data_IF_926274986377
#
_entry.id   IF_926274986377
#
_cell.length_a   1.000
_cell.length_b   1.000
_cell.length_c   1.000
_cell.angle_alpha   90.00
_cell.angle_beta   90.00
_cell.angle_gamma   90.00
#
_symmetry.space_group_name_H-M   'P 1'
#
loop_
_entity.id
_entity.type
_entity.pdbx_description
1 polymer ?
#
# COMPACT_ATOMS: atom_id res chain seq x y z
N UNK A 1 11.33 -11.12 -13.60
CA UNK A 1 10.97 -9.72 -12.70
C UNK A 1 9.13 -10.42 -12.85
N UNK A 2 8.76 -9.01 -11.63
CA UNK A 2 7.48 -9.18 -11.32
C UNK A 2 6.06 -9.08 -12.54
N UNK A 3 5.79 -9.73 -13.43
CA UNK A 3 4.61 -9.02 -14.31
C UNK A 3 3.17 -8.34 -13.04
N UNK A 4 2.48 -7.31 -14.02
CA UNK A 4 1.41 -6.81 -13.33
C UNK A 4 0.73 -7.08 -14.25
N UNK A 5 -0.28 -7.30 -14.40
CA UNK A 5 -1.42 -7.27 -15.44
C UNK A 5 -2.88 -6.31 -14.42
N UNK A 6 -3.18 -5.44 -15.17
CA UNK A 6 -4.30 -4.56 -15.04
C UNK A 6 -5.48 -5.17 -15.65
N UNK A 7 -6.26 -5.18 -14.62
CA UNK A 7 -7.90 -6.06 -15.20
C UNK A 7 -8.59 -5.05 -14.62
N UNK A 8 -8.47 -3.05 -13.68
CA UNK A 8 -9.37 -2.30 -13.67
C UNK A 8 -9.75 -1.24 -14.51
N UNK A 9 -10.69 -1.24 -14.46
CA UNK A 9 -11.28 -0.10 -15.37
C UNK A 9 -11.61 1.59 -14.39
N UNK A 10 -10.75 1.63 -13.72
CA UNK A 10 -10.44 2.68 -12.76
C UNK A 10 -9.72 3.95 -13.72
N UNK A 11 -10.47 5.18 -13.99
CA UNK A 11 -9.32 6.14 -14.81
C UNK A 11 -7.65 6.20 -14.20
N UNK A 12 -7.55 6.05 -12.72
CA UNK A 12 -6.57 6.57 -12.51
C UNK A 12 -5.27 4.91 -12.15
N UNK A 13 -5.93 3.94 -13.44
CA UNK A 13 -5.44 2.48 -13.32
C UNK A 13 -3.77 2.87 -13.87
N UNK A 14 -3.28 3.40 -14.77
CA UNK A 14 -1.75 3.88 -14.85
C UNK A 14 -1.21 4.60 -13.82
N UNK A 15 -1.37 5.20 -13.41
CA UNK A 15 -0.71 5.76 -11.87
C UNK A 15 -0.72 4.63 -10.93
N UNK A 16 -1.67 3.99 -11.00
CA UNK A 16 -1.57 3.10 -9.80
C UNK A 16 -0.46 1.79 -10.21
N UNK A 17 -0.83 1.63 -11.15
CA UNK A 17 0.47 0.37 -11.77
C UNK A 17 2.17 1.00 -11.85
N UNK A 18 2.01 2.59 -11.72
CA UNK A 18 3.08 3.04 -11.64
C UNK A 18 4.11 3.13 -10.45
N UNK A 19 2.79 3.39 -9.65
CA UNK A 19 3.11 3.16 -8.03
C UNK A 19 3.54 2.25 -7.80
N UNK A 20 2.65 1.08 -8.07
CA UNK A 20 2.81 -0.65 -7.83
C UNK A 20 4.29 -0.83 -7.91
N UNK A 21 4.84 -0.14 -9.37
CA UNK A 21 6.24 -0.61 -9.89
C UNK A 21 7.24 0.36 -9.17
N UNK A 22 6.49 1.45 -8.58
CA UNK A 22 7.91 1.86 -8.00
C UNK A 22 8.04 1.23 -6.39
N UNK A 23 7.02 0.66 -6.20
CA UNK A 23 6.89 0.00 -4.58
C UNK A 23 7.68 -1.65 -4.86
N UNK A 24 7.55 -2.58 -5.75
CA UNK A 24 7.92 -3.44 -5.88
C UNK A 24 9.58 -3.44 -6.27
N UNK A 25 9.90 -2.26 -6.58
CA UNK A 25 11.21 -1.51 -6.72
C UNK A 25 12.25 -1.49 -5.45
N UNK A 26 11.05 -1.30 -4.44
CA UNK A 26 11.87 -0.94 -3.18
C UNK A 26 12.20 -2.05 -2.17
N UNK A 27 11.37 -3.12 -2.46
CA UNK A 27 11.53 -4.33 -2.02
C UNK A 27 12.70 -5.19 -2.14
N UNK A 28 13.33 -5.84 -1.31
CA UNK A 28 14.38 -6.82 -1.48
C UNK A 28 13.84 -8.28 -2.65
N UNK A 29 14.72 -8.55 -3.92
CA UNK A 29 14.32 -8.83 -5.02
C UNK A 29 14.19 -10.44 -4.59
N UNK A 30 14.60 -10.72 -3.30
CA UNK A 30 14.84 -11.83 -2.44
C UNK A 30 13.43 -12.50 -2.44
N UNK A 31 12.27 -11.63 -1.55
CA UNK A 31 11.27 -11.47 -1.24
C UNK A 31 9.85 -11.41 -1.92
N UNK A 32 10.36 -11.52 -3.51
CA UNK A 32 9.32 -11.38 -4.64
C UNK A 32 10.07 -12.45 -5.33
N UNK A 33 10.84 -13.32 -5.19
CA UNK A 33 11.06 -14.92 -5.45
C UNK A 33 9.91 -15.84 -5.59
N UNK A 34 9.31 -16.43 -6.08
CA UNK A 34 8.51 -17.56 -6.53
C UNK A 34 7.37 -16.61 -6.66
N UNK A 35 7.00 -15.19 -6.81
CA UNK A 35 5.75 -14.35 -6.97
C UNK A 35 5.85 -14.22 -8.71
N UNK A 36 4.41 -14.91 -9.37
CA UNK A 36 4.88 -14.46 -10.92
C UNK A 36 4.47 -13.25 -11.27
N UNK A 37 3.22 -13.25 -10.67
CA UNK A 37 1.95 -11.75 -10.76
C UNK A 37 1.54 -11.14 -9.94
N UNK A 38 1.33 -9.70 -9.87
CA UNK A 38 0.16 -9.15 -9.40
C UNK A 38 -0.88 -8.50 -10.22
N UNK A 39 -1.57 -8.89 -10.03
CA UNK A 39 -3.74 -8.07 -10.45
C UNK A 39 -3.74 -7.12 -9.69
N UNK A 40 -3.98 -6.18 -10.39
CA UNK A 40 -4.99 -4.80 -10.23
C UNK A 40 -6.64 -5.54 -10.74
N UNK A 41 -7.36 -5.33 -9.92
CA UNK A 41 -8.56 -5.79 -10.02
C UNK A 41 -9.45 -5.07 -9.42
N UNK A 42 -10.97 -4.92 -9.84
CA UNK A 42 -12.11 -3.80 -9.03
C UNK A 42 -12.42 -4.38 -8.02
N UNK A 43 -12.20 -5.52 -7.94
CA UNK A 43 -12.81 -6.70 -6.54
C UNK A 43 -12.30 -7.86 -6.88
N UNK A 44 -12.25 -8.84 -5.68
CA UNK A 44 -11.53 -10.14 -5.58
C UNK A 44 -12.69 -10.67 -5.62
N UNK A 45 -12.74 -11.73 -6.92
CA UNK A 45 -13.65 -12.96 -6.31
C UNK A 45 -13.21 -14.64 -6.08
N UNK A 46 -13.17 -14.85 -5.03
CA UNK A 46 -12.51 -15.91 -4.71
C UNK A 46 -13.75 -16.61 -4.45
N UNK A 47 -14.16 -18.37 -4.49
CA UNK A 47 -15.25 -18.78 -4.28
C UNK A 47 -14.62 -19.65 -2.80
N UNK A 48 -13.82 -19.37 -2.10
CA UNK A 48 -12.92 -19.95 -0.93
C UNK A 48 -13.77 -18.89 -0.07
N UNK A 49 -13.75 -17.36 -0.41
CA UNK A 49 -14.07 -16.50 0.40
C UNK A 49 -15.45 -16.48 1.04
N UNK A 50 -16.61 -17.41 1.02
CA UNK A 50 -18.06 -17.28 0.99
C UNK A 50 -18.89 -16.82 1.84
N UNK A 51 -17.59 -16.67 3.17
CA UNK A 51 -18.36 -16.04 4.20
C UNK A 51 -17.70 -14.62 4.80
N UNK A 52 -16.93 -14.07 3.71
CA UNK A 52 -16.76 -12.45 3.97
C UNK A 52 -16.88 -12.21 2.67
N UNK A 53 -17.55 -10.87 2.90
CA UNK A 53 -18.21 -9.89 1.87
C UNK A 53 -16.78 -9.36 0.96
N UNK A 54 -16.66 -10.08 -0.51
CA UNK A 54 -15.86 -9.95 -0.74
C UNK A 54 -15.31 -8.24 -1.53
N UNK A 55 -16.55 -7.50 -1.40
CA UNK A 55 -15.97 -5.91 -1.40
C UNK A 55 -15.80 -5.36 -0.78
N UNK A 56 -14.99 -6.09 0.72
CA UNK A 56 -14.26 -5.55 1.67
C UNK A 56 -12.65 -5.92 1.62
N UNK A 57 -12.60 -6.90 0.85
CA UNK A 57 -10.77 -7.14 1.07
C UNK A 57 -10.11 -6.26 -0.03
N UNK A 58 -8.88 -5.94 0.68
CA UNK A 58 -8.02 -4.44 -0.24
C UNK A 58 -6.95 -5.48 -1.24
N UNK A 59 -6.83 -6.97 -0.83
CA UNK A 59 -5.83 -7.82 -1.72
C UNK A 59 -6.03 -9.00 -1.01
N UNK A 60 -5.37 -10.19 -1.99
CA UNK A 60 -5.45 -11.25 -1.55
C UNK A 60 -4.43 -12.05 -2.17
N UNK A 61 -3.92 -12.77 -1.57
CA UNK A 61 -2.81 -13.69 -1.09
C UNK A 61 -3.14 -15.22 -2.32
N UNK A 62 -2.52 -15.31 -3.06
CA UNK A 62 -2.31 -17.03 -3.67
C UNK A 62 -1.63 -17.53 -3.70
N UNK A 63 -1.06 -18.28 -2.94
CA UNK A 63 0.17 -19.72 -2.35
C UNK A 63 -0.23 -20.35 -3.62
N UNK A 64 1.44 -20.91 -3.88
CA UNK A 64 1.22 -21.72 -4.63
C UNK A 64 0.50 -23.31 -4.53
N UNK A 65 0.07 -23.78 -6.06
CA UNK A 65 -1.13 -24.89 -5.47
C UNK A 65 -0.74 -25.41 -7.06
N UNK A 66 0.09 -26.40 -6.69
CA UNK A 66 0.66 -27.83 -7.38
C UNK A 66 1.53 -26.84 -8.90
N UNK A 67 0.83 -26.93 -10.34
CA UNK A 67 1.40 -25.76 -10.98
C UNK A 67 1.88 -24.73 -10.96
N UNK A 68 0.43 -23.91 -9.92
CA UNK A 68 0.48 -22.71 -10.59
C UNK A 68 1.03 -22.16 -9.35
N UNK A 69 2.05 -20.89 -9.29
CA UNK A 69 3.12 -20.24 -8.88
C UNK A 69 2.47 -19.21 -7.95
N UNK A 70 3.08 -18.80 -7.11
CA UNK A 70 2.13 -18.18 -6.30
C UNK A 70 2.40 -16.37 -6.95
N UNK A 71 0.95 -15.67 -7.14
CA UNK A 71 0.62 -14.82 -7.37
C UNK A 71 -0.18 -13.78 -5.93
N UNK A 72 -0.33 -12.57 -6.13
CA UNK A 72 -0.94 -11.46 -5.82
C UNK A 72 -2.34 -10.87 -6.66
N UNK A 73 -3.16 -10.65 -5.71
CA UNK A 73 -4.38 -9.72 -6.23
C UNK A 73 -4.43 -8.12 -5.13
N UNK A 74 -4.97 -7.42 -5.78
CA UNK A 74 -5.22 -6.07 -5.11
C UNK A 74 -6.37 -5.49 -5.51
N UNK A 75 -7.54 -4.83 -4.87
CA UNK A 75 -9.09 -4.51 -4.83
C UNK A 75 -8.82 -3.17 -4.99
N UNK A 76 -9.12 -2.39 -6.27
CA UNK A 76 -8.39 -1.11 -6.30
C UNK A 76 -10.13 -0.07 -5.94
N UNK A 77 -11.33 -1.07 -6.23
CA UNK A 77 -11.96 -0.48 -5.90
C UNK A 77 -12.64 -0.40 -4.36
N UNK A 78 -12.35 -1.42 -3.42
CA UNK A 78 -11.62 -1.07 -1.98
C UNK A 78 -10.86 -0.04 -1.29
N UNK A 79 -9.76 0.23 -2.06
CA UNK A 79 -9.18 1.43 -1.61
C UNK A 79 -9.53 2.65 -2.65
N UNK A 80 -10.26 2.70 -3.25
CA UNK A 80 -11.01 4.54 -3.77
C UNK A 80 -12.32 3.67 -4.02
N UNK A 81 -13.13 3.93 -3.15
CA UNK A 81 -14.56 3.73 -3.56
C UNK A 81 -15.15 4.64 -4.80
N UNK A 82 -15.66 4.74 -5.35
CA UNK A 82 -16.13 5.24 -6.65
C UNK A 82 -17.58 5.98 -6.48
N UNK A 83 -18.19 5.33 -5.74
CA UNK A 83 -19.49 5.33 -5.30
C UNK A 83 -19.96 6.37 -3.77
N UNK A 84 -18.80 6.93 -3.30
CA UNK A 84 -19.13 7.52 -1.67
C UNK A 84 -19.36 8.74 -2.22
N UNK A 85 -19.82 9.47 -1.37
CA UNK A 85 -19.47 11.03 -1.17
C UNK A 85 -18.88 11.61 -1.57
N UNK A 86 -18.70 12.95 -2.37
CA UNK A 86 -16.99 13.85 -2.39
C UNK A 86 -15.82 13.45 -1.53
N UNK A 87 -16.64 14.39 -0.13
CA UNK A 87 -15.88 14.55 0.96
C UNK A 87 -15.22 12.95 1.54
N UNK A 88 -16.01 11.91 1.35
CA UNK A 88 -16.11 10.52 1.71
C UNK A 88 -14.68 9.66 1.07
N UNK A 89 -14.86 10.74 -0.48
CA UNK A 89 -13.84 10.15 -1.35
C UNK A 89 -12.39 11.23 -1.70
N UNK A 90 -12.21 12.37 -0.56
CA UNK A 90 -10.80 12.67 -0.69
C UNK A 90 -10.01 12.25 0.38
N UNK A 91 -10.36 12.08 1.68
CA UNK A 91 -9.67 11.21 2.78
C UNK A 91 -9.11 9.86 1.89
N UNK A 92 -9.55 8.96 1.04
CA UNK A 92 -8.95 7.64 0.47
C UNK A 92 -8.05 8.23 -0.56
N UNK A 93 -8.16 9.29 -1.42
CA UNK A 93 -7.28 9.65 -2.55
C UNK A 93 -6.05 10.06 -1.62
N UNK A 94 -5.89 10.39 -0.69
CA UNK A 94 -4.93 11.82 -0.15
C UNK A 94 -3.97 10.25 0.53
N UNK A 95 -4.61 9.35 1.03
CA UNK A 95 -4.04 8.32 1.76
C UNK A 95 -3.90 6.90 0.77
N UNK A 96 -3.81 6.74 -0.85
CA UNK A 96 -4.67 6.08 -1.73
C UNK A 96 -2.60 5.24 -1.62
N UNK A 97 -1.81 5.94 -1.86
CA UNK A 97 -0.50 5.41 -1.60
C UNK A 97 -0.11 4.83 -1.26
N UNK A 98 -0.55 5.18 0.08
CA UNK A 98 -0.10 4.51 1.56
C UNK A 98 -0.77 3.16 1.90
N UNK A 99 -2.12 3.55 1.67
CA UNK A 99 -2.76 2.01 1.63
C UNK A 99 -2.04 0.85 0.30
N UNK A 100 -2.57 1.42 -0.63
CA UNK A 100 -1.55 0.24 -1.73
C UNK A 100 -0.33 -0.07 -1.40
N UNK A 101 0.81 0.67 -0.63
CA UNK A 101 1.66 0.12 0.06
C UNK A 101 1.80 -0.71 1.09
N UNK A 102 0.62 -0.36 1.63
CA UNK A 102 0.28 -1.45 3.30
C UNK A 102 0.24 -2.53 2.75
N UNK A 103 -1.02 -3.01 2.02
CA UNK A 103 -1.80 -3.91 1.26
C UNK A 103 -0.44 -4.70 0.42
N UNK A 104 0.22 -4.29 -0.46
CA UNK A 104 1.80 -4.83 -1.18
C UNK A 104 2.21 -5.43 -0.10
N UNK A 105 2.76 -4.29 0.85
CA UNK A 105 4.01 -4.97 1.85
C UNK A 105 3.04 -6.14 2.39
N UNK A 106 2.26 -6.26 2.55
CA UNK A 106 1.21 -7.36 3.77
C UNK A 106 1.18 -8.42 2.81
N UNK A 107 1.01 -8.11 1.16
CA UNK A 107 0.69 -9.72 0.72
C UNK A 107 2.56 -10.46 0.24
N UNK A 108 3.28 -9.52 0.66
CA UNK A 108 4.55 -9.57 -0.16
C UNK A 108 4.95 -10.24 1.52
N UNK A 109 4.40 -9.66 2.70
CA UNK A 109 4.80 -10.77 3.76
C UNK A 109 4.49 -11.63 4.13
N UNK A 110 3.17 -12.03 3.57
CA UNK A 110 2.49 -13.11 3.61
C UNK A 110 3.30 -14.49 2.91
N UNK A 111 3.48 -13.68 1.44
CA UNK A 111 4.55 -15.01 0.52
C UNK A 111 5.93 -15.17 1.06
N UNK A 112 6.05 -14.06 1.78
CA UNK A 112 7.53 -13.95 2.68
C UNK A 112 7.79 -15.38 3.87
N UNK A 113 6.88 -15.11 4.44
CA UNK A 113 6.14 -16.16 5.58
C UNK A 113 5.71 -17.41 5.37
N UNK A 114 5.37 -17.35 4.81
CA UNK A 114 4.83 -18.83 4.19
C UNK A 114 5.27 -19.83 3.46
N UNK A 115 5.96 -18.89 2.51
CA UNK A 115 7.25 -19.51 1.58
C UNK A 115 8.58 -19.82 1.47
N UNK A 116 8.93 -18.65 1.62
CA UNK A 116 10.33 -18.26 2.03
C UNK A 116 11.39 -18.51 3.17
N UNK A 117 10.71 -17.95 4.04
CA UNK A 117 11.08 -18.63 5.23
C UNK A 117 10.86 -19.31 6.60
N UNK A 118 11.70 -20.29 6.56
CA UNK A 118 11.54 -21.92 7.37
C UNK A 118 11.09 -21.79 8.55
N UNK A 119 10.61 -22.76 9.64
CA UNK A 119 10.59 -22.57 11.02
C UNK A 119 9.99 -21.75 11.29
N UNK A 120 8.49 -20.91 10.68
CA UNK A 120 7.74 -20.45 11.49
C UNK A 120 6.16 -21.21 11.63
N UNK A 121 5.70 -20.45 13.08
CA UNK A 121 4.40 -21.64 13.30
C UNK A 121 3.39 -19.99 12.72
N UNK A 122 2.25 -21.32 12.24
CA UNK A 122 1.56 -20.77 11.96
C UNK A 122 0.36 -19.34 12.82
N UNK A 123 0.49 -19.62 13.84
CA UNK A 123 -0.09 -18.71 15.11
C UNK A 123 0.64 -17.45 14.99
N UNK A 124 2.16 -17.18 14.58
CA UNK A 124 2.69 -16.15 14.32
C UNK A 124 3.06 -15.57 13.38
N UNK A 125 2.44 -16.01 12.39
CA UNK A 125 2.92 -15.65 10.99
C UNK A 125 1.72 -14.08 10.98
N UNK A 126 0.56 -13.83 11.12
CA UNK A 126 0.03 -12.71 11.35
C UNK A 126 0.58 -11.21 12.12
N UNK A 127 1.18 -11.70 12.87
CA UNK A 127 2.22 -10.67 13.87
C UNK A 127 3.55 -10.68 13.11
N UNK A 128 3.97 -11.56 12.26
CA UNK A 128 5.12 -11.47 11.42
C UNK A 128 4.74 -10.41 10.09
N UNK A 129 3.73 -10.73 9.69
CA UNK A 129 3.30 -10.26 8.50
C UNK A 129 3.25 -8.68 9.09
N UNK A 130 2.55 -8.33 9.88
CA UNK A 130 2.20 -7.08 10.74
C UNK A 130 3.71 -6.44 10.44
N UNK A 131 4.49 -6.84 11.20
CA UNK A 131 5.85 -6.30 11.53
C UNK A 131 6.39 -5.87 10.47
N UNK A 132 6.54 -7.13 9.55
CA UNK A 132 7.02 -6.80 8.12
C UNK A 132 6.70 -5.58 7.57
N UNK A 133 5.59 -5.47 7.28
CA UNK A 133 4.50 -4.13 6.82
C UNK A 133 5.07 -2.92 7.27
N UNK A 134 4.60 -3.04 8.89
CA UNK A 134 5.43 -1.86 9.44
C UNK A 134 6.53 -1.20 9.36
N UNK A 135 7.79 -2.33 9.06
CA UNK A 135 9.22 -1.99 8.79
C UNK A 135 9.36 -1.21 7.64
N UNK A 136 8.22 -1.93 6.59
CA UNK A 136 9.05 -1.15 5.21
C UNK A 136 7.92 -0.29 4.74
N UNK A 137 7.06 0.04 5.26
CA UNK A 137 6.20 1.46 5.36
C UNK A 137 7.00 2.55 6.19
N UNK A 138 7.52 2.30 7.40
CA UNK A 138 8.88 3.36 8.24
C UNK A 138 9.80 3.42 6.71
N UNK A 139 10.67 2.12 6.42
CA UNK A 139 11.30 2.62 5.38
C UNK A 139 11.38 3.59 4.63
N UNK A 140 10.04 2.89 3.88
CA UNK A 140 9.75 3.95 2.55
C UNK A 140 9.74 5.56 3.17
N UNK A 141 8.59 5.21 4.20
CA UNK A 141 8.49 7.25 4.71
C UNK A 141 9.40 7.68 5.17
N UNK A 142 10.46 7.40 5.55
CA UNK A 142 11.96 7.89 6.06
C UNK A 142 12.28 8.35 4.80
N UNK A 143 12.07 7.30 3.62
CA UNK A 143 13.25 7.98 2.31
C UNK A 143 12.68 9.21 2.02
N UNK A 144 10.89 9.48 1.92
CA UNK A 144 10.21 9.58 0.88
C UNK A 144 10.37 11.31 1.88
N UNK A 145 10.42 11.13 3.60
CA UNK A 145 10.57 12.95 4.16
C UNK A 145 12.29 12.86 3.68
N UNK A 146 12.87 12.15 3.69
CA UNK A 146 14.11 12.82 3.23
C UNK A 146 14.18 13.47 2.16
N UNK A 147 13.76 13.13 1.06
CA UNK A 147 13.51 14.05 -0.24
C UNK A 147 12.47 15.02 -0.33
N UNK A 148 11.70 15.17 0.66
CA UNK A 148 10.66 16.49 0.81
C UNK A 148 11.52 17.23 1.67
N UNK A 149 12.23 16.92 2.59
CA UNK A 149 13.00 17.68 3.48
C UNK A 149 14.39 18.49 2.52
N UNK A 150 14.96 17.35 1.97
CA UNK A 150 15.88 17.66 1.08
C UNK A 150 15.51 19.26 -0.21
N UNK A 151 14.16 18.48 -0.49
CA UNK A 151 13.13 19.97 -1.54
C UNK A 151 12.60 21.04 -0.81
N UNK A 152 12.27 20.93 0.35
CA UNK A 152 11.40 22.26 1.18
C UNK A 152 12.83 22.70 2.00
N UNK A 153 14.01 22.42 2.04
CA UNK A 153 15.16 23.42 2.40
C UNK A 153 15.40 24.74 2.16
N UNK A 154 15.30 24.95 1.04
CA UNK A 154 15.57 26.73 0.97
C UNK A 154 14.49 27.12 0.98
N UNK A 155 13.00 26.55 1.27
CA UNK A 155 11.76 27.50 1.68
C UNK A 155 11.86 27.47 3.22
N UNK A 156 12.72 26.17 3.83
CA UNK A 156 12.31 26.40 5.24
C UNK A 156 12.11 28.39 6.36
N UNK A 157 13.00 29.05 5.85
CA UNK A 157 12.66 30.31 6.81
C UNK A 157 11.51 31.14 6.30
N UNK A 158 11.15 31.10 4.75
CA UNK A 158 9.97 31.37 4.42
C UNK A 158 8.67 30.71 5.39
N UNK A 159 8.70 29.10 5.61
CA UNK A 159 7.78 28.50 5.98
C UNK A 159 7.54 29.29 7.71
N UNK A 160 8.45 29.36 7.71
CA UNK A 160 9.07 29.61 9.25
C UNK A 160 8.39 30.58 9.89
N UNK A 161 8.26 31.80 9.05
CA UNK A 161 7.76 33.17 8.95
C UNK A 161 6.28 33.20 8.95
N UNK A 162 6.22 32.49 8.12
CA UNK A 162 4.14 32.43 7.80
C UNK A 162 4.19 31.52 9.28
N UNK A 163 4.95 29.98 9.76
CA UNK A 163 3.91 29.75 10.61
C UNK A 163 3.82 30.53 12.05
N UNK A 164 4.81 31.37 12.23
CA UNK A 164 5.28 32.47 13.24
C UNK A 164 4.02 33.16 13.29
N UNK A 165 3.68 34.06 12.22
CA UNK A 165 2.42 35.11 11.67
C UNK A 165 1.22 34.06 12.61
N UNK A 166 0.92 32.80 11.48
CA UNK A 166 -0.02 32.46 12.26
C UNK A 166 -0.39 31.77 13.42
N UNK A 167 0.69 31.16 14.33
CA UNK A 167 0.51 31.27 15.78
C UNK A 167 0.20 32.76 16.46
N UNK A 168 0.92 33.52 15.90
CA UNK A 168 0.56 34.79 16.58
C UNK A 168 -0.94 35.76 16.36
N UNK A 169 -1.40 34.90 15.05
CA UNK A 169 -3.15 35.12 14.77
C UNK A 169 -3.95 34.31 15.87
N UNK A 170 -3.70 33.15 16.01
CA UNK A 170 -4.28 31.86 16.92
C UNK A 170 -4.41 32.52 18.31
N UNK A 171 -3.09 33.21 18.70
CA UNK A 171 -2.65 33.00 19.85
C UNK A 171 -3.90 34.46 20.36
N UNK A 172 -4.07 35.47 19.47
CA UNK A 172 -4.64 36.95 19.90
C UNK A 172 -6.14 36.35 19.07
N UNK A 173 -6.16 35.30 19.02
CA UNK A 173 -7.62 35.47 18.34
C UNK A 173 -8.72 35.21 19.25
N UNK A 174 -9.55 35.82 19.88
CA UNK A 174 -10.51 36.05 20.77
C UNK A 174 -11.32 34.65 21.15
N UNK A 175 -11.48 33.96 21.89
CA UNK A 175 -12.77 32.71 21.96
C UNK A 175 -13.71 32.81 21.33
#
# INVERSE_FOLDING_TARGET
MLKIENFTDHKSSAKIVEHVRALIKFVPKEHLRGIERLRLVDSIADARLKSVTPSKLPGLYHPRQGTQTAWLEIAVETLLPSHASFYKRLLPRLSLKDNIAAVLFSLIGQHYYFTLKHSVKKSQIEILVRSYTEKHLKLRNEREKKLRARLFKPLQPTLERWARQLQKRTVNAPK
#
